data_IF_437507814874
#
_entry.id   IF_437507814874
#
_cell.length_a   1.000
_cell.length_b   1.000
_cell.length_c   1.000
_cell.angle_alpha   90.00
_cell.angle_beta   90.00
_cell.angle_gamma   90.00
#
_symmetry.space_group_name_H-M   'P 1'
#
loop_
_entity.id
_entity.type
_entity.pdbx_description
1 polymer ?
#
# COMPACT_ATOMS: atom_id res chain seq x y z
N UNK A 1 5.45 -17.90 -17.66
CA UNK A 1 6.12 -16.83 -16.64
C UNK A 1 5.94 -15.64 -16.78
N UNK A 2 6.05 -15.22 -15.27
CA UNK A 2 5.32 -14.08 -15.27
C UNK A 2 6.23 -13.10 -15.63
N UNK A 3 6.23 -12.14 -16.45
CA UNK A 3 7.73 -10.98 -16.66
C UNK A 3 8.07 -10.54 -15.48
N UNK A 4 9.24 -9.87 -15.49
CA UNK A 4 9.68 -9.26 -14.74
C UNK A 4 10.66 -8.09 -15.56
N UNK A 5 10.27 -6.67 -15.47
CA UNK A 5 10.66 -5.98 -15.89
C UNK A 5 11.54 -5.02 -15.09
N UNK A 6 12.42 -4.24 -15.53
CA UNK A 6 13.63 -3.19 -15.72
C UNK A 6 13.19 -2.26 -15.58
N UNK A 7 12.73 -1.19 -14.24
CA UNK A 7 11.51 0.38 -14.49
C UNK A 7 12.61 0.97 -15.38
N UNK A 8 13.94 0.88 -15.18
CA UNK A 8 14.95 1.70 -16.12
C UNK A 8 15.48 1.36 -17.72
N UNK A 9 14.87 0.16 -17.79
CA UNK A 9 15.41 -0.04 -19.16
C UNK A 9 14.80 1.34 -20.06
N UNK A 10 15.28 1.58 -21.44
CA UNK A 10 14.69 2.03 -22.34
C UNK A 10 13.49 1.70 -23.09
N UNK A 11 13.46 0.24 -22.58
CA UNK A 11 12.37 -0.65 -23.32
C UNK A 11 11.09 -0.86 -22.20
N UNK A 12 11.40 -0.10 -20.83
CA UNK A 12 10.45 -0.57 -20.08
C UNK A 12 8.77 -0.17 -20.07
N UNK A 13 8.38 0.98 -21.31
CA UNK A 13 7.06 1.24 -21.16
C UNK A 13 6.66 -0.13 -22.43
N UNK A 14 7.12 0.06 -23.60
CA UNK A 14 7.27 -1.06 -24.13
C UNK A 14 6.51 -2.51 -23.30
N UNK A 15 7.76 -3.24 -22.84
CA UNK A 15 7.64 -4.38 -21.76
C UNK A 15 6.12 -4.40 -20.90
N UNK A 16 6.05 -3.25 -20.29
CA UNK A 16 5.25 -3.01 -19.21
C UNK A 16 3.46 -3.28 -20.12
N UNK A 17 3.34 -2.42 -21.41
CA UNK A 17 2.06 -2.40 -22.21
C UNK A 17 1.56 -3.95 -22.96
N UNK A 18 2.93 -4.73 -23.11
CA UNK A 18 3.05 -5.88 -23.40
C UNK A 18 2.41 -6.90 -22.21
N UNK A 19 2.78 -6.72 -21.50
CA UNK A 19 2.60 -7.48 -20.21
C UNK A 19 1.28 -7.34 -19.57
N UNK A 20 0.63 -5.91 -19.41
CA UNK A 20 -0.39 -5.96 -18.97
C UNK A 20 -1.78 -6.31 -19.95
N UNK A 21 -1.20 -6.38 -21.35
CA UNK A 21 -2.00 -6.85 -22.37
C UNK A 21 -2.31 -8.39 -22.32
N UNK A 22 -1.08 -8.52 -22.38
CA UNK A 22 -0.98 -10.55 -22.30
C UNK A 22 -1.44 -11.38 -21.01
N UNK A 23 -1.12 -10.52 -20.01
CA UNK A 23 -0.96 -11.30 -18.50
C UNK A 23 -1.97 -10.42 -17.64
N UNK A 24 -1.84 -9.13 -17.66
CA UNK A 24 -3.14 -8.48 -16.73
C UNK A 24 -1.98 -7.69 -15.47
N UNK A 25 -0.77 -8.39 -15.64
CA UNK A 25 0.31 -7.79 -14.55
C UNK A 25 1.48 -8.15 -14.44
N UNK A 26 2.45 -7.62 -14.11
CA UNK A 26 3.93 -7.76 -14.27
C UNK A 26 5.07 -7.88 -12.58
N UNK A 27 6.00 -8.23 -12.52
CA UNK A 27 6.69 -7.84 -11.33
C UNK A 27 8.16 -6.90 -11.87
N UNK A 28 8.12 -6.13 -10.91
CA UNK A 28 9.29 -5.14 -10.98
C UNK A 28 10.45 -5.29 -10.61
N UNK A 29 11.66 -4.98 -11.25
CA UNK A 29 13.15 -4.40 -10.86
C UNK A 29 13.73 -3.65 -10.97
N UNK A 30 14.92 -2.81 -10.03
CA UNK A 30 15.20 -1.89 -10.66
C UNK A 30 14.96 -0.63 -9.55
N UNK A 31 14.07 -0.94 -8.59
CA UNK A 31 12.89 -0.13 -7.85
C UNK A 31 13.45 0.55 -6.89
N UNK A 32 14.92 0.22 -6.37
CA UNK A 32 15.50 1.10 -5.80
C UNK A 32 14.57 1.03 -3.97
N UNK A 33 14.08 0.46 -4.11
CA UNK A 33 13.39 -0.07 -2.63
C UNK A 33 14.36 -0.70 -1.60
N UNK A 34 14.59 0.11 -0.56
CA UNK A 34 15.58 -0.84 0.45
C UNK A 34 14.72 -1.78 1.23
N UNK A 35 16.01 -3.00 0.85
CA UNK A 35 15.35 -4.27 1.54
C UNK A 35 15.36 -4.13 2.95
N UNK A 36 16.10 -3.22 3.45
CA UNK A 36 15.99 -3.22 4.75
C UNK A 36 14.70 -2.50 5.51
N UNK A 37 14.44 -1.93 5.21
CA UNK A 37 12.95 -0.77 5.46
C UNK A 37 11.89 -1.92 4.67
N UNK A 38 11.59 -3.00 4.43
CA UNK A 38 10.87 -3.88 3.56
C UNK A 38 10.61 -4.59 4.51
N UNK A 39 11.98 -5.49 5.18
CA UNK A 39 12.02 -6.28 6.11
C UNK A 39 11.94 -5.66 7.53
N UNK A 40 11.90 -4.85 7.80
CA UNK A 40 11.88 -4.16 9.15
C UNK A 40 10.09 -3.68 9.59
N UNK A 41 9.44 -2.90 8.20
CA UNK A 41 8.07 -3.04 8.06
C UNK A 41 7.44 -4.19 8.13
N UNK A 42 8.13 -5.41 7.89
CA UNK A 42 6.93 -6.76 7.48
C UNK A 42 7.49 -7.38 9.26
N UNK A 43 8.40 -6.88 9.75
CA UNK A 43 8.63 -7.57 11.43
C UNK A 43 7.40 -6.44 11.85
N UNK A 44 7.37 -5.64 11.59
CA UNK A 44 6.75 -4.09 12.75
C UNK A 44 5.26 -4.66 12.51
N UNK A 45 4.46 -5.03 11.13
CA UNK A 45 3.28 -5.31 11.43
C UNK A 45 2.57 -6.74 11.81
N UNK A 46 3.91 -7.87 11.83
CA UNK A 46 3.62 -9.03 12.32
C UNK A 46 4.05 -8.60 13.73
N UNK A 47 4.19 -8.07 14.23
CA UNK A 47 4.51 -7.49 15.77
C UNK A 47 3.05 -7.46 16.05
N UNK A 48 2.39 -6.57 15.01
CA UNK A 48 1.07 -5.29 15.40
C UNK A 48 -0.14 -6.24 15.04
N UNK A 49 0.01 -7.20 14.24
CA UNK A 49 -1.12 -7.75 14.23
C UNK A 49 -1.55 -9.31 14.79
N UNK A 50 -0.27 -9.07 15.94
CA UNK A 50 -0.01 -10.56 16.65
C UNK A 50 -0.42 -10.06 18.04
N UNK A 51 -0.74 -8.81 18.01
CA UNK A 51 -1.44 -8.11 19.28
C UNK A 51 -2.80 -8.79 19.86
N UNK A 52 -3.38 -8.64 20.77
CA UNK A 52 -4.99 -8.66 21.42
C UNK A 52 -5.64 -7.71 20.63
N UNK A 53 -6.91 -8.62 20.60
CA UNK A 53 -7.97 -8.16 19.60
C UNK A 53 -7.68 -6.34 20.46
N UNK A 54 -8.17 -6.33 21.49
CA UNK A 54 -8.27 -5.38 22.42
C UNK A 54 -7.66 -4.15 22.19
N UNK A 55 -6.20 -4.60 21.83
CA UNK A 55 -5.29 -3.15 21.67
C UNK A 55 -5.57 -3.29 19.96
N UNK A 56 -5.56 -4.12 19.19
CA UNK A 56 -5.84 -3.66 17.94
C UNK A 56 -7.03 -2.74 17.80
N UNK A 57 -8.24 -3.25 18.28
CA UNK A 57 -10.00 -1.92 18.59
C UNK A 57 -9.01 -0.89 18.96
N UNK A 58 -8.75 -0.51 19.66
CA UNK A 58 -8.05 0.99 19.69
C UNK A 58 -7.89 2.01 18.90
N UNK A 59 -7.21 1.14 17.77
CA UNK A 59 -7.05 2.11 16.61
C UNK A 59 -8.56 1.24 14.99
N UNK A 60 -9.23 0.86 15.48
CA UNK A 60 -10.09 0.40 14.94
C UNK A 60 -10.36 1.67 13.46
N UNK A 61 -10.81 0.81 12.45
CA UNK A 61 -11.34 1.64 11.22
C UNK A 61 -12.10 2.63 11.38
N UNK A 62 -13.35 1.84 12.07
CA UNK A 62 -14.56 2.98 13.29
C UNK A 62 -14.03 4.05 13.15
N UNK A 63 -13.21 4.64 14.33
CA UNK A 63 -12.45 5.65 14.76
C UNK A 63 -12.15 6.56 13.59
N UNK A 64 -11.71 6.28 12.55
CA UNK A 64 -11.05 6.81 11.22
C UNK A 64 -11.88 7.76 10.50
N UNK A 65 -13.33 8.24 10.69
CA UNK A 65 -14.52 8.41 10.10
C UNK A 65 -14.04 8.70 8.76
N UNK A 66 -14.16 9.96 7.83
CA UNK A 66 -14.39 9.74 6.37
C UNK A 66 -12.81 9.81 5.85
N UNK A 67 -11.78 9.59 6.93
CA UNK A 67 -10.46 9.60 6.48
C UNK A 67 -10.04 8.11 5.68
N UNK A 68 -10.84 6.74 6.21
CA UNK A 68 -11.02 5.38 6.16
C UNK A 68 -10.14 5.11 6.66
N UNK A 69 -9.34 5.13 8.01
CA UNK A 69 -7.87 4.62 8.33
C UNK A 69 -8.27 3.80 9.60
N UNK A 70 -7.66 3.05 9.61
CA UNK A 70 -7.58 1.60 11.25
C UNK A 70 -7.62 1.03 10.78
N UNK A 71 -7.67 -0.43 11.74
CA UNK A 71 -7.86 -1.59 11.66
C UNK A 71 -8.65 -2.05 11.48
N UNK A 72 -8.95 -3.24 10.93
CA UNK A 72 -10.52 -3.62 10.56
C UNK A 72 -10.06 -5.17 11.25
N UNK A 73 -11.53 -6.12 11.69
CA UNK A 73 -10.96 -7.09 12.51
C UNK A 73 -11.57 -8.58 11.18
N UNK A 74 -10.96 -9.62 11.33
CA UNK A 74 -11.64 -10.98 10.73
C UNK A 74 -12.95 -10.62 10.03
N UNK A 75 -13.31 -10.84 8.67
CA UNK A 75 -14.80 -10.81 8.94
C UNK A 75 -14.92 -9.07 8.18
N UNK A 76 -14.67 -7.80 8.98
CA UNK A 76 -14.69 -6.85 9.00
C UNK A 76 -14.83 -6.30 7.59
N UNK A 77 -14.28 -6.88 6.64
CA UNK A 77 -15.13 -6.30 5.23
C UNK A 77 -15.76 -7.64 4.73
N UNK A 78 -16.13 -7.17 3.19
CA UNK A 78 -17.32 -8.05 2.54
C UNK A 78 -16.55 -8.02 1.22
N UNK A 79 -16.16 -9.28 0.66
CA UNK A 79 -16.15 -9.69 -0.80
C UNK A 79 -17.66 -10.34 -1.58
N UNK A 80 -17.97 -9.37 -2.27
CA UNK A 80 -19.25 -9.76 -3.28
C UNK A 80 -20.62 -10.38 -1.96
N UNK A 81 -20.69 -9.87 -0.73
CA UNK A 81 -21.27 -9.75 -0.09
C UNK A 81 -20.98 -11.09 0.96
N UNK A 82 -19.77 -11.47 1.29
CA UNK A 82 -19.25 -12.43 1.70
C UNK A 82 -18.03 -12.10 3.03
N UNK A 83 -18.14 -12.05 4.30
CA UNK A 83 -17.28 -12.03 5.03
C UNK A 83 -15.78 -12.47 4.93
N UNK A 84 -14.64 -11.82 4.13
CA UNK A 84 -13.55 -12.09 3.87
C UNK A 84 -12.73 -12.68 5.31
N UNK A 85 -12.12 -13.69 5.35
CA UNK A 85 -11.20 -14.05 6.16
C UNK A 85 -9.97 -13.58 6.42
N UNK A 86 -9.63 -12.47 5.85
CA UNK A 86 -8.51 -11.25 6.76
C UNK A 86 -9.03 -10.24 7.52
N UNK A 87 -7.72 -9.91 8.56
CA UNK A 87 -7.53 -8.47 9.04
C UNK A 87 -6.73 -7.73 8.45
N UNK A 88 -7.14 -6.41 8.75
CA UNK A 88 -5.97 -5.60 7.90
C UNK A 88 -6.18 -4.19 8.44
N UNK A 89 -5.09 -3.33 7.90
CA UNK A 89 -4.94 -2.05 8.67
C UNK A 89 -4.86 -0.94 7.19
N UNK A 90 -5.63 -0.21 7.47
CA UNK A 90 -5.62 0.67 6.44
C UNK A 90 -4.95 2.41 6.52
N UNK A 91 -3.71 2.47 5.95
CA UNK A 91 -3.47 3.98 6.04
C UNK A 91 -3.65 4.31 4.86
N UNK A 92 -2.69 5.93 4.57
CA UNK A 92 -3.29 6.94 3.89
C UNK A 92 -1.69 7.93 3.60
N UNK A 93 -2.06 8.86 3.12
CA UNK A 93 -1.09 10.13 3.20
C UNK A 93 -1.64 10.80 4.24
N UNK A 94 -0.43 11.03 5.03
CA UNK A 94 -1.16 11.62 6.87
C UNK A 94 -1.53 13.19 6.05
N UNK A 95 -2.47 13.60 6.13
CA UNK A 95 -3.45 15.26 6.03
C UNK A 95 -3.78 15.32 6.97
N UNK A 96 -4.50 16.78 7.55
CA UNK A 96 -4.66 17.46 8.54
C UNK A 96 -6.33 16.77 8.44
N UNK A 97 -7.27 17.02 9.35
CA UNK A 97 -8.81 16.71 9.08
C UNK A 97 -9.47 17.09 7.92
N UNK A 98 -9.94 16.08 7.50
CA UNK A 98 -10.96 17.34 6.18
C UNK A 98 -12.22 16.53 6.11
N UNK A 99 -12.99 17.19 5.57
CA UNK A 99 -14.18 16.03 5.94
C UNK A 99 -15.01 15.67 4.21
N UNK A 100 -13.24 15.73 3.50
CA UNK A 100 -13.82 14.65 1.87
C UNK A 100 -13.91 13.67 2.28
N UNK A 101 -14.13 12.55 2.00
CA UNK A 101 -14.23 11.00 1.68
C UNK A 101 -12.62 10.23 1.99
N UNK A 102 -12.11 9.72 2.09
CA UNK A 102 -10.71 9.26 1.91
C UNK A 102 -9.41 10.46 2.31
N UNK A 103 -9.68 11.41 3.00
CA UNK A 103 -8.96 12.08 3.03
C UNK A 103 -8.74 12.61 4.91
N UNK A 104 -7.76 12.70 5.24
CA UNK A 104 -7.38 12.96 7.01
C UNK A 104 -6.33 12.54 7.32
N UNK A 105 -6.32 12.42 8.77
CA UNK A 105 -5.09 11.34 9.39
C UNK A 105 -5.38 10.04 9.32
N UNK A 106 -3.84 9.85 9.35
CA UNK A 106 -3.68 8.22 10.27
C UNK A 106 -4.31 7.82 11.49
N UNK A 107 -5.05 7.14 12.39
CA UNK A 107 -4.67 6.32 13.67
C UNK A 107 -3.46 5.12 13.44
N UNK A 108 -2.97 5.88 15.02
CA UNK A 108 -1.30 4.98 14.84
C UNK A 108 -1.38 4.70 16.32
N UNK A 109 -1.31 2.78 16.43
CA UNK A 109 -1.37 2.33 17.53
C UNK A 109 -0.07 2.79 18.41
N UNK A 110 0.34 2.84 19.74
CA UNK A 110 0.97 3.29 20.70
C UNK A 110 2.02 2.06 20.35
N UNK A 111 1.72 0.91 19.90
CA UNK A 111 2.87 -0.48 19.96
C UNK A 111 2.42 -0.92 18.91
N UNK A 112 3.27 -1.79 18.23
CA UNK A 112 4.72 -1.49 18.38
C UNK A 112 4.96 0.36 17.58
N UNK A 113 5.71 0.60 18.60
CA UNK A 113 6.58 2.25 18.14
C UNK A 113 6.64 2.70 16.89
N UNK A 114 7.73 1.16 16.33
CA UNK A 114 8.21 1.49 15.05
C UNK A 114 7.07 1.67 13.94
N UNK A 115 5.51 1.14 14.06
CA UNK A 115 4.88 1.10 12.67
C UNK A 115 4.65 2.15 11.98
N UNK A 116 4.65 3.19 12.82
CA UNK A 116 4.22 4.42 12.27
C UNK A 116 5.45 5.07 11.55
N UNK A 117 6.72 5.28 11.93
CA UNK A 117 7.83 5.84 11.15
C UNK A 117 8.37 5.03 9.74
N UNK A 118 8.15 3.35 10.42
CA UNK A 118 8.50 2.66 9.45
C UNK A 118 7.02 2.63 7.99
N UNK A 119 6.10 3.03 8.31
CA UNK A 119 4.89 3.11 7.47
C UNK A 119 5.07 4.44 6.95
N UNK A 120 5.65 5.52 7.20
CA UNK A 120 5.40 6.72 6.76
C UNK A 120 7.13 6.68 5.67
N UNK A 121 7.70 5.88 6.36
CA UNK A 121 9.04 5.95 5.31
C UNK A 121 8.65 4.97 3.77
N UNK A 122 8.04 4.21 4.30
CA UNK A 122 7.50 3.49 2.58
C UNK A 122 6.84 4.25 1.89
N UNK A 123 5.70 4.28 1.85
CA UNK A 123 4.69 5.42 1.69
C UNK A 123 5.65 6.36 0.59
N UNK A 124 6.26 7.50 1.61
CA UNK A 124 7.33 7.96 1.09
C UNK A 124 8.52 7.48 -0.01
N UNK A 125 8.52 6.97 -0.26
CA UNK A 125 9.67 5.68 -0.89
C UNK A 125 8.74 4.81 -2.24
N UNK A 126 7.61 4.57 -1.90
CA UNK A 126 6.90 3.77 -2.75
C UNK A 126 6.06 5.05 -3.71
N UNK A 127 5.42 6.51 -3.29
CA UNK A 127 5.03 6.87 -4.43
C UNK A 127 5.49 7.64 -5.34
N UNK A 128 6.96 8.45 -5.61
CA UNK A 128 7.53 8.61 -6.28
C UNK A 128 8.07 6.88 -7.64
N UNK A 129 7.93 5.64 -6.76
CA UNK A 129 8.29 4.70 -7.72
C UNK A 129 6.97 4.70 -8.13
N UNK A 130 5.66 4.82 -8.05
CA UNK A 130 4.10 4.60 -8.42
C UNK A 130 4.24 5.33 -9.52
N UNK A 131 4.70 6.94 -9.55
CA UNK A 131 4.35 7.54 -10.22
C UNK A 131 4.92 7.40 -11.43
N UNK A 132 6.41 6.97 -11.08
CA UNK A 132 6.91 6.39 -12.11
C UNK A 132 6.63 5.39 -13.32
N UNK A 133 6.13 4.23 -12.53
CA UNK A 133 5.43 3.36 -13.32
C UNK A 133 4.19 3.76 -13.81
N UNK A 134 3.41 4.79 -13.27
CA UNK A 134 2.01 4.99 -14.26
C UNK A 134 2.84 5.71 -15.27
N UNK A 135 3.83 6.45 -15.30
CA UNK A 135 4.33 7.39 -16.62
C UNK A 135 4.72 6.18 -17.21
N UNK A 136 5.44 5.06 -17.41
CA UNK A 136 5.62 4.14 -17.73
C UNK A 136 4.81 3.80 -18.75
N UNK A 137 3.62 3.22 -18.22
CA UNK A 137 2.43 2.72 -18.75
C UNK A 137 1.63 3.65 -19.72
N UNK A 138 1.84 5.50 -19.29
CA UNK A 138 1.08 6.53 -20.33
C UNK A 138 1.92 6.30 -21.49
N UNK A 139 2.99 6.10 -21.50
CA UNK A 139 3.85 5.95 -22.11
C UNK A 139 3.66 4.73 -23.22
N UNK A 140 3.59 4.02 -22.51
CA UNK A 140 3.15 2.65 -23.30
C UNK A 140 1.95 2.63 -23.63
N UNK A 141 0.98 3.27 -23.47
CA UNK A 141 -0.47 3.34 -24.05
C UNK A 141 -0.58 4.44 -25.05
N UNK A 142 1.04 4.94 -25.30
CA UNK A 142 0.94 6.61 -26.32
C UNK A 142 0.10 7.52 -25.89
N UNK A 143 -0.73 7.31 -24.44
CA UNK A 143 -1.20 9.04 -23.63
C UNK A 143 0.48 9.43 -23.18
N UNK A 144 0.80 10.65 -24.02
CA UNK A 144 1.85 11.56 -22.99
C UNK A 144 1.79 11.70 -21.65
N UNK A 145 2.67 11.93 -20.92
CA UNK A 145 2.92 12.56 -19.94
C UNK A 145 2.21 13.59 -19.72
#
# INVERSE_FOLDING_TARGET
MLPIIDVHSPEAARHIDRACRQFGFFAIRGHGVPDDLRESLIRSAKDFFARSSDEKEKVALAHGGSAWRGWFPLGGELTSGVPDLKEGYYFGRELPVDPRPMHGPNIWPDEPASLRPLVTEWMATMEPLAQHVLGLMAEGLGVGP
#
